data_IF_714557013924
#
_entry.id   IF_714557013924
#
_cell.length_a   1.000
_cell.length_b   1.000
_cell.length_c   1.000
_cell.angle_alpha   90.00
_cell.angle_beta   90.00
_cell.angle_gamma   90.00
#
_symmetry.space_group_name_H-M   'P 1'
#
loop_
_entity.id
_entity.type
_entity.pdbx_description
1 polymer ?
#
# COMPACT_ATOMS: atom_id res chain seq x y z
N UNK A 1 7.16 -4.59 -11.64
CA UNK A 1 5.40 -4.24 -10.87
C UNK A 1 5.04 -2.94 -10.50
N UNK A 2 4.07 -2.99 -10.52
CA UNK A 2 3.74 -1.62 -9.11
C UNK A 2 2.10 -2.23 -9.63
N UNK A 3 1.37 -1.44 -7.64
CA UNK A 3 -0.10 -1.17 -7.71
C UNK A 3 -0.04 -0.21 -8.41
N UNK A 4 -2.03 -0.79 -8.87
CA UNK A 4 -2.89 0.28 -9.63
C UNK A 4 -3.93 0.11 -8.21
N UNK A 5 -4.03 1.83 -8.02
CA UNK A 5 -5.77 1.80 -7.18
C UNK A 5 -6.24 2.52 -8.22
N UNK A 6 -7.98 1.76 -8.34
CA UNK A 6 -8.91 2.21 -9.42
C UNK A 6 -10.11 2.17 -8.49
N UNK A 7 -11.01 3.35 -8.63
CA UNK A 7 -12.65 2.64 -8.79
C UNK A 7 -13.19 1.48 -8.87
N UNK A 8 -12.51 0.81 -10.09
CA UNK A 8 -13.11 0.01 -11.40
C UNK A 8 -13.49 0.92 -12.18
N UNK A 9 -13.05 -0.11 -13.51
CA UNK A 9 -13.63 0.20 -14.71
C UNK A 9 -13.84 -1.47 -15.40
N UNK A 10 -14.27 -0.79 -17.03
CA UNK A 10 -13.62 -2.16 -17.70
C UNK A 10 -12.57 -2.51 -18.46
N UNK A 11 -11.45 -1.30 -18.23
CA UNK A 11 -10.59 -1.23 -18.77
C UNK A 11 -9.53 -1.48 -17.83
N UNK A 12 -9.43 -1.40 -16.60
CA UNK A 12 -8.65 -1.25 -15.32
C UNK A 12 -9.02 -2.49 -14.32
N UNK A 13 -9.12 -3.43 -15.07
CA UNK A 13 -9.58 -4.91 -14.08
C UNK A 13 -8.68 -6.09 -14.57
N UNK A 14 -9.31 -7.02 -13.46
CA UNK A 14 -7.98 -8.37 -13.72
C UNK A 14 -8.35 -8.62 -15.02
N UNK A 15 -6.96 -9.78 -15.27
CA UNK A 15 -6.94 -10.37 -16.58
C UNK A 15 -6.68 -9.17 -17.75
N UNK A 16 -6.79 -7.85 -18.01
CA UNK A 16 -6.68 -6.71 -18.47
C UNK A 16 -4.89 -6.31 -18.58
N UNK A 17 -4.50 -5.78 -20.28
CA UNK A 17 -3.23 -5.19 -20.33
C UNK A 17 -3.07 -4.32 -19.34
N UNK A 18 -1.55 -4.13 -18.93
CA UNK A 18 -1.60 -2.73 -18.42
C UNK A 18 -2.10 -1.08 -18.95
N UNK A 19 -2.70 -0.53 -18.04
CA UNK A 19 -3.50 0.75 -18.85
C UNK A 19 -2.59 1.80 -18.74
N UNK A 20 -3.07 2.36 -20.19
CA UNK A 20 -2.69 3.44 -20.45
C UNK A 20 -2.55 4.75 -18.75
N UNK A 21 -2.48 5.85 -19.50
CA UNK A 21 -2.96 6.89 -18.39
C UNK A 21 -3.90 7.43 -18.75
N UNK A 22 -4.79 7.55 -20.26
CA UNK A 22 -6.23 7.36 -20.28
C UNK A 22 -7.11 6.58 -19.69
N UNK A 23 -6.65 5.35 -19.19
CA UNK A 23 -7.50 4.11 -18.88
C UNK A 23 -7.34 4.28 -17.35
N UNK A 24 -6.55 5.17 -16.45
CA UNK A 24 -6.19 5.14 -15.11
C UNK A 24 -6.56 6.16 -15.10
N UNK A 25 -7.00 7.24 -15.42
CA UNK A 25 -7.63 8.96 -15.52
C UNK A 25 -9.47 8.53 -15.69
N UNK A 26 -9.48 7.32 -16.44
CA UNK A 26 -10.86 6.95 -16.75
C UNK A 26 -11.58 6.14 -15.50
N UNK A 27 -11.03 5.71 -14.88
CA UNK A 27 -10.48 4.25 -13.68
C UNK A 27 -10.17 5.57 -12.84
N UNK A 28 -10.73 6.58 -12.48
CA UNK A 28 -9.73 7.02 -11.41
C UNK A 28 -10.96 7.42 -10.46
N UNK A 29 -11.00 7.30 -8.41
CA UNK A 29 -11.30 7.54 -8.13
C UNK A 29 -11.95 8.82 -7.75
N UNK A 30 -13.69 9.55 -8.12
CA UNK A 30 -14.21 10.89 -8.07
C UNK A 30 -14.33 10.71 -6.85
N UNK A 31 -14.30 12.07 -6.02
CA UNK A 31 -14.16 12.18 -4.59
C UNK A 31 -15.49 13.61 -4.78
N UNK A 32 -16.67 13.11 -4.16
CA UNK A 32 -17.90 13.70 -3.87
C UNK A 32 -17.97 14.09 -2.49
N UNK A 33 -17.72 15.23 -1.86
CA UNK A 33 -18.20 15.56 -0.56
C UNK A 33 -17.83 14.78 0.50
N UNK A 34 -17.22 14.01 0.39
CA UNK A 34 -16.19 13.12 1.79
C UNK A 34 -15.44 12.01 1.08
N UNK A 35 -14.38 12.09 2.15
CA UNK A 35 -13.23 11.27 2.54
C UNK A 35 -14.03 9.89 1.43
N UNK A 36 -12.97 9.19 0.51
CA UNK A 36 -13.39 7.87 -0.56
C UNK A 36 -12.52 6.67 -0.24
N UNK A 37 -12.92 5.60 0.16
CA UNK A 37 -12.30 4.75 -0.32
C UNK A 37 -11.92 3.79 -1.42
N UNK A 38 -10.75 3.53 -1.78
CA UNK A 38 -10.41 2.93 -2.96
C UNK A 38 -10.85 1.42 -3.02
N UNK A 39 -12.03 0.78 -4.19
CA UNK A 39 -12.74 -0.14 -4.63
C UNK A 39 -11.60 -1.25 -4.57
N UNK A 40 -10.70 -1.27 -5.88
CA UNK A 40 -9.99 -2.12 -6.52
C UNK A 40 -8.28 -1.48 -6.10
N UNK A 41 -7.64 -2.85 -5.95
CA UNK A 41 -6.06 -2.87 -5.79
C UNK A 41 -6.03 -3.68 -6.74
N UNK A 42 -4.99 -3.77 -7.70
CA UNK A 42 -4.27 -4.37 -8.73
C UNK A 42 -2.84 -4.54 -9.09
N UNK A 43 -1.92 -5.60 -9.08
CA UNK A 43 -0.86 -5.63 -9.38
C UNK A 43 -0.81 -5.87 -10.86
N UNK A 44 0.07 -4.37 -11.32
CA UNK A 44 0.41 -4.35 -12.59
C UNK A 44 1.51 -5.14 -12.96
N UNK A 45 1.96 -6.63 -13.42
CA UNK A 45 2.67 -7.03 -13.60
C UNK A 45 3.43 -7.02 -14.87
N UNK A 46 4.20 -6.32 -15.27
CA UNK A 46 5.19 -6.12 -16.32
C UNK A 46 5.78 -7.34 -16.94
N UNK A 47 6.06 -8.59 -16.04
CA UNK A 47 6.29 -9.61 -16.87
C UNK A 47 5.59 -10.51 -17.76
N UNK A 48 4.37 -10.23 -17.07
CA UNK A 48 2.91 -10.93 -18.29
C UNK A 48 2.08 -9.99 -19.05
N UNK A 49 2.27 -8.63 -18.68
CA UNK A 49 2.10 -7.37 -19.15
C UNK A 49 0.09 -7.63 -18.87
N UNK A 50 0.36 -7.68 -18.01
CA UNK A 50 -1.30 -7.84 -17.28
C UNK A 50 -1.58 -7.49 -15.63
N UNK A 51 -3.22 -6.66 -15.70
CA UNK A 51 -3.25 -6.27 -14.70
C UNK A 51 -3.91 -7.66 -13.81
N UNK A 52 -3.55 -8.09 -12.21
CA UNK A 52 -4.16 -8.55 -11.23
C UNK A 52 -4.50 -7.95 -10.04
N UNK A 53 -6.00 -8.67 -9.94
CA UNK A 53 -6.50 -7.81 -9.08
C UNK A 53 -6.40 -8.55 -7.44
N UNK A 54 -5.84 -8.01 -6.26
CA UNK A 54 -5.56 -8.60 -5.19
C UNK A 54 -6.87 -8.44 -4.54
N UNK A 55 -7.34 -9.69 -4.48
CA UNK A 55 -8.84 -9.63 -4.12
C UNK A 55 -9.04 -9.57 -2.67
N UNK A 56 -9.59 -8.69 -1.96
CA UNK A 56 -10.02 -8.28 -0.89
C UNK A 56 -8.80 -7.21 -0.05
N UNK A 57 -8.17 -6.64 -1.07
CA UNK A 57 -7.12 -5.56 -0.28
C UNK A 57 -8.24 -4.72 -0.27
N UNK A 58 -7.80 -3.65 0.65
CA UNK A 58 -8.61 -2.81 1.59
C UNK A 58 -10.23 -3.16 2.24
N UNK A 59 -10.01 -4.71 2.24
CA UNK A 59 -11.31 -4.94 3.23
C UNK A 59 -10.90 -4.83 4.64
N UNK A 60 -11.49 -4.21 5.66
CA UNK A 60 -11.23 -4.16 6.60
C UNK A 60 -11.20 -5.66 7.65
N UNK A 61 -12.01 -6.80 7.16
CA UNK A 61 -12.43 -7.87 8.12
C UNK A 61 -11.49 -9.06 7.40
N UNK A 62 -10.64 -9.09 6.10
CA UNK A 62 -9.55 -9.94 5.54
C UNK A 62 -8.35 -9.85 5.74
N UNK A 63 -7.36 -10.76 6.60
CA UNK A 63 -5.99 -11.55 6.60
C UNK A 63 -4.90 -11.45 6.00
N UNK A 64 -4.06 -11.44 5.85
CA UNK A 64 -2.91 -12.57 4.52
C UNK A 64 -2.89 -11.44 3.08
N UNK A 65 -3.57 -10.19 3.08
CA UNK A 65 -4.08 -10.20 1.48
C UNK A 65 -2.36 -9.81 1.11
N UNK A 66 -1.52 -9.47 1.60
CA UNK A 66 -0.26 -9.07 1.02
C UNK A 66 0.70 -9.55 1.81
N UNK A 67 1.85 -10.31 0.99
CA UNK A 67 2.75 -11.09 1.82
C UNK A 67 4.16 -10.75 1.47
N UNK A 68 5.03 -11.00 2.45
CA UNK A 68 6.50 -10.94 2.35
C UNK A 68 7.20 -12.05 3.02
N UNK A 69 8.09 -12.66 1.75
CA UNK A 69 8.99 -13.71 2.02
C UNK A 69 10.41 -13.40 1.78
N UNK A 70 10.59 -13.98 3.31
CA UNK A 70 11.98 -13.83 3.70
C UNK A 70 12.78 -15.46 3.09
N UNK A 71 13.79 -15.11 2.63
CA UNK A 71 14.59 -16.45 2.93
C UNK A 71 15.85 -17.15 3.56
N UNK A 72 15.64 -16.14 4.81
CA UNK A 72 16.57 -16.34 5.63
C UNK A 72 16.40 -15.57 7.03
N UNK A 73 16.75 -15.41 8.19
CA UNK A 73 16.97 -15.04 9.25
C UNK A 73 17.52 -13.34 8.90
N UNK A 74 16.66 -12.06 9.58
CA UNK A 74 17.23 -10.95 9.62
C UNK A 74 18.11 -10.52 10.37
N UNK A 75 18.39 -9.08 10.58
CA UNK A 75 19.22 -8.79 11.98
C UNK A 75 18.70 -7.56 12.50
N UNK A 76 17.68 -6.84 11.41
CA UNK A 76 16.80 -6.30 11.97
C UNK A 76 15.21 -6.62 11.80
N UNK A 77 14.39 -6.14 12.58
CA UNK A 77 12.57 -6.25 12.33
C UNK A 77 12.40 -6.03 11.06
N UNK A 78 11.66 -6.28 10.08
CA UNK A 78 11.41 -5.70 8.58
C UNK A 78 10.27 -4.81 8.89
N UNK A 79 10.48 -4.06 7.94
CA UNK A 79 9.39 -2.59 8.23
C UNK A 79 8.69 -2.80 6.86
N UNK A 80 7.57 -2.14 6.53
CA UNK A 80 7.05 -1.69 5.24
C UNK A 80 7.17 0.05 5.27
N UNK A 81 7.71 0.42 4.26
CA UNK A 81 8.43 2.33 4.57
C UNK A 81 7.28 2.68 3.22
N UNK A 82 6.46 3.90 2.84
CA UNK A 82 6.15 4.31 1.67
C UNK A 82 6.98 5.67 1.23
N UNK A 83 7.61 6.08 0.28
CA UNK A 83 8.55 7.43 0.07
C UNK A 83 7.42 7.45 -1.51
N UNK A 84 7.86 8.58 -1.57
CA UNK A 84 7.28 9.94 -2.87
C UNK A 84 8.19 9.26 -4.05
N UNK A 85 9.53 8.94 -4.21
CA UNK A 85 9.89 8.30 -5.33
C UNK A 85 11.49 7.39 -4.67
N UNK A 86 12.16 6.87 -5.45
CA UNK A 86 13.26 5.95 -5.22
C UNK A 86 14.61 6.52 -4.55
N UNK A 87 14.45 7.70 -4.43
CA UNK A 87 15.54 8.69 -3.60
C UNK A 87 15.63 8.48 -1.86
N UNK A 88 14.11 8.06 -1.47
CA UNK A 88 13.42 7.66 -0.50
C UNK A 88 14.28 8.48 0.88
N UNK A 89 14.11 10.07 0.29
CA UNK A 89 14.67 11.29 1.55
C UNK A 89 13.38 12.37 1.76
N UNK A 90 12.07 12.02 1.08
CA UNK A 90 11.25 12.95 1.01
C UNK A 90 9.97 12.43 1.07
N UNK A 91 9.03 12.36 1.56
CA UNK A 91 7.49 12.13 1.21
C UNK A 91 6.32 12.85 1.33
N UNK A 92 6.65 13.93 0.16
CA UNK A 92 6.37 15.03 0.06
C UNK A 92 4.58 15.23 -1.19
N UNK A 93 4.65 13.96 -1.49
CA UNK A 93 3.78 13.56 -2.57
C UNK A 93 2.38 13.34 -1.59
N UNK A 94 1.07 14.04 -2.19
CA UNK A 94 -0.32 14.55 -1.48
C UNK A 94 -0.54 12.65 -0.94
N UNK A 95 -0.55 11.77 -1.79
CA UNK A 95 -0.54 10.46 -1.31
C UNK A 95 -0.17 10.18 0.73
N UNK A 96 1.22 10.79 0.28
CA UNK A 96 1.94 10.44 1.66
C UNK A 96 1.68 11.67 2.42
N UNK A 97 0.55 12.95 2.42
CA UNK A 97 0.33 13.76 3.27
C UNK A 97 1.15 15.28 3.50
N UNK A 98 1.84 14.86 2.14
CA UNK A 98 2.48 16.60 1.94
C UNK A 98 3.54 17.26 3.04
N UNK A 99 4.36 15.71 3.12
CA UNK A 99 5.39 15.95 4.53
C UNK A 99 4.66 16.07 5.85
N UNK A 100 3.17 15.60 6.42
CA UNK A 100 2.78 15.42 7.13
C UNK A 100 1.94 14.28 7.12
N UNK A 101 2.60 13.37 7.49
CA UNK A 101 2.52 11.63 7.45
C UNK A 101 1.10 11.19 8.41
N UNK A 102 0.62 12.04 9.41
CA UNK A 102 -0.91 12.30 9.81
C UNK A 102 -2.03 12.18 8.96
N UNK A 103 -1.21 12.46 7.97
CA UNK A 103 -2.66 13.21 6.54
C UNK A 103 -2.44 12.22 5.66
N UNK A 104 -1.53 11.38 5.22
CA UNK A 104 -1.20 9.94 4.66
C UNK A 104 -2.31 9.40 4.58
N UNK A 105 -2.30 9.01 3.23
CA UNK A 105 -4.08 8.34 2.75
C UNK A 105 -3.64 6.64 2.93
N UNK A 106 -2.78 6.37 2.59
CA UNK A 106 -2.07 4.98 2.57
C UNK A 106 -1.75 4.48 4.03
N UNK A 107 -2.29 3.41 4.58
CA UNK A 107 -3.04 2.89 5.72
C UNK A 107 -2.45 1.41 5.83
N UNK A 108 -1.46 0.78 6.89
CA UNK A 108 -0.98 -0.15 6.69
C UNK A 108 -1.32 -1.09 8.01
N UNK A 109 -1.46 -2.15 7.89
CA UNK A 109 -1.88 -3.10 9.31
C UNK A 109 -1.36 -4.31 9.08
N UNK A 110 -0.35 -4.83 10.63
CA UNK A 110 -0.10 -6.17 10.51
C UNK A 110 -0.95 -6.69 10.80
N UNK A 111 -1.00 -8.07 9.83
CA UNK A 111 -1.84 -9.08 9.80
C UNK A 111 -1.38 -10.67 10.90
N UNK A 112 -1.88 -10.35 11.67
CA UNK A 112 -1.74 -11.88 12.58
C UNK A 112 -2.87 -12.98 12.32
N UNK A 113 -2.85 -14.05 13.95
CA UNK A 113 -3.85 -15.11 13.41
C UNK A 113 -5.23 -14.12 14.03
N UNK A 114 -5.64 -12.88 14.51
CA UNK A 114 -7.05 -12.03 14.37
C UNK A 114 -6.90 -11.36 13.34
N UNK A 115 -7.85 -11.11 12.59
CA UNK A 115 -8.47 -9.98 11.82
C UNK A 115 -7.93 -8.81 12.34
N UNK A 116 -8.23 -7.58 11.35
CA UNK A 116 -7.62 -6.19 11.39
C UNK A 116 -9.00 -5.77 12.25
N UNK A 117 -9.78 -6.09 12.19
CA UNK A 117 -10.80 -5.07 13.16
C UNK A 117 -11.53 -4.19 12.18
N UNK A 118 -12.79 -3.96 12.61
CA UNK A 118 -14.15 -2.65 12.39
C UNK A 118 -12.94 -1.50 11.94
N UNK A 119 -12.31 -0.84 13.31
CA UNK A 119 -12.14 0.46 13.02
C UNK A 119 -10.75 0.87 12.78
N UNK A 120 -10.25 -0.08 11.41
CA UNK A 120 -8.92 0.21 10.70
C UNK A 120 -7.74 1.19 11.52
N UNK A 121 -7.42 0.70 12.42
CA UNK A 121 -6.37 1.60 13.77
C UNK A 121 -4.84 1.04 12.62
N UNK A 122 -4.94 0.95 11.40
CA UNK A 122 -3.31 0.81 11.18
C UNK A 122 -2.34 1.89 11.16
N UNK A 123 -1.39 1.77 10.94
CA UNK A 123 0.25 2.84 10.68
C UNK A 123 -0.20 3.59 9.65
N UNK A 124 -0.48 4.89 9.69
CA UNK A 124 -0.28 6.04 8.71
C UNK A 124 1.58 5.21 7.94
N UNK A 125 1.35 5.07 6.81
CA UNK A 125 2.53 5.19 5.90
C UNK A 125 3.16 6.65 5.35
N UNK A 126 4.48 7.16 5.21
CA UNK A 126 5.05 8.40 4.60
C UNK A 126 6.78 8.49 5.50
N UNK A 127 7.44 8.01 5.14
CA UNK A 127 9.01 7.93 5.42
C UNK A 127 9.27 6.65 6.37
N UNK A 128 10.30 7.36 7.42
CA UNK A 128 10.51 5.92 8.20
C UNK A 128 10.90 6.40 9.68
N UNK A 129 10.24 7.64 9.85
CA UNK A 129 9.85 8.38 11.02
C UNK A 129 9.25 7.12 11.92
N UNK A 130 9.17 6.91 12.98
CA UNK A 130 8.94 6.53 14.55
C UNK A 130 7.26 7.00 13.94
N UNK A 131 6.50 5.76 13.81
CA UNK A 131 4.72 5.73 13.64
C UNK A 131 4.27 6.33 11.87
N UNK A 132 5.52 6.17 11.29
CA UNK A 132 5.39 6.11 9.56
C UNK A 132 5.12 5.42 8.91
N UNK A 133 6.22 4.13 9.25
CA UNK A 133 5.85 2.96 8.84
C UNK A 133 5.36 1.44 9.81
N UNK A 134 5.47 0.75 9.15
CA UNK A 134 4.50 -0.32 9.44
C UNK A 134 5.55 -1.35 9.38
N UNK A 135 5.53 -1.92 11.32
CA UNK A 135 6.14 -3.48 11.84
C UNK A 135 5.71 -4.35 10.86
N UNK A 136 6.28 -4.87 10.02
CA UNK A 136 6.00 -6.47 9.04
C UNK A 136 5.76 -7.11 10.33
N UNK A 137 6.49 -7.48 11.51
CA UNK A 137 6.49 -8.30 12.64
C UNK A 137 6.20 -7.95 14.02
N UNK A 138 5.12 -7.44 13.29
CA UNK A 138 4.16 -6.43 14.68
C UNK A 138 4.97 -6.30 16.23
N UNK A 139 6.11 -5.93 16.00
CA UNK A 139 7.20 -5.38 17.16
C UNK A 139 7.55 -6.78 17.63
N UNK A 140 7.71 -7.83 17.09
CA UNK A 140 8.41 -8.97 17.84
C UNK A 140 9.64 -9.02 17.36
N UNK A 141 10.52 -8.06 16.77
CA UNK A 141 11.77 -8.28 16.65
C UNK A 141 12.32 -8.54 15.13
N UNK A 142 13.76 -9.35 14.74
CA UNK A 142 14.08 -9.72 13.79
C UNK A 142 13.53 -11.25 13.56
N UNK A 143 13.61 -11.42 12.44
CA UNK A 143 13.32 -12.91 11.94
C UNK A 143 14.41 -14.19 12.29
N UNK A 144 14.39 -15.05 13.53
CA UNK A 144 15.09 -15.78 13.38
C UNK A 144 15.47 -16.75 12.26
N UNK A 145 14.82 -17.04 11.28
CA UNK A 145 14.54 -17.83 10.15
C UNK A 145 13.68 -17.59 9.37
N UNK A 146 13.97 -18.01 8.10
CA UNK A 146 12.93 -18.12 7.05
C UNK A 146 11.14 -18.03 7.13
N UNK A 147 10.64 -17.37 6.52
CA UNK A 147 9.40 -17.20 6.95
C UNK A 147 8.48 -16.07 5.92
N UNK A 148 6.99 -16.43 6.17
CA UNK A 148 6.55 -15.31 5.29
C UNK A 148 5.48 -13.84 6.90
N UNK A 149 5.95 -13.07 6.56
CA UNK A 149 5.17 -11.48 6.72
C UNK A 149 4.11 -11.18 6.21
N UNK A 150 3.05 -11.08 6.79
CA UNK A 150 1.88 -10.35 6.36
C UNK A 150 1.35 -9.26 6.60
N UNK A 151 0.47 -8.49 5.57
CA UNK A 151 -0.24 -7.01 5.71
C UNK A 151 -1.40 -6.84 5.13
N UNK A 152 -2.12 -5.90 5.53
CA UNK A 152 -3.34 -5.45 4.67
C UNK A 152 -2.96 -4.18 4.58
N UNK A 153 -3.48 -3.67 3.42
CA UNK A 153 -3.60 -2.24 2.63
C UNK A 153 -4.96 -1.47 2.87
N UNK A 154 -4.80 -0.09 2.97
CA UNK A 154 -6.04 0.75 2.78
C UNK A 154 -5.69 2.09 2.59
N UNK A 155 -6.45 2.46 1.24
CA UNK A 155 -6.27 4.10 0.88
C UNK A 155 -7.39 4.77 1.06
N UNK A 156 -7.36 6.02 1.49
CA UNK A 156 -8.40 6.46 1.82
C UNK A 156 -7.63 7.97 1.34
N UNK A 157 -8.75 8.71 0.44
CA UNK A 157 -8.30 9.74 -0.30
C UNK A 157 -9.24 10.89 0.42
N UNK A 158 -8.93 11.86 0.81
CA UNK A 158 -9.22 12.77 1.48
C UNK A 158 -10.60 13.85 0.55
N UNK A 159 -11.29 14.13 1.02
CA UNK A 159 -12.51 14.37 0.35
C UNK A 159 -11.85 16.15 -0.62
N UNK A 160 -10.78 16.76 -0.01
CA UNK A 160 -10.23 17.90 -0.27
C UNK A 160 -9.22 17.93 -1.13
N UNK A 161 -8.94 17.05 -1.43
CA UNK A 161 -7.87 16.47 -2.46
C UNK A 161 -8.31 17.34 -3.97
N UNK A 162 -7.46 18.36 -4.16
CA UNK A 162 -8.25 19.47 -5.39
C UNK A 162 -7.25 19.17 -6.59
N UNK A 163 -6.71 18.02 -6.90
CA UNK A 163 -6.02 17.65 -8.24
C UNK A 163 -6.72 16.21 -8.73
N UNK A 164 -6.71 16.52 -9.95
CA UNK A 164 -6.60 15.35 -11.19
C UNK A 164 -5.03 14.86 -11.74
N UNK A 165 -4.68 13.36 -10.77
CA UNK A 165 -3.45 13.12 -11.32
C UNK A 165 -2.87 11.78 -10.46
N UNK A 166 -2.24 10.92 -11.31
CA UNK A 166 -1.30 9.67 -10.90
C UNK A 166 -0.72 10.36 -9.81
N UNK A 167 -0.21 9.67 -8.63
CA UNK A 167 0.95 10.03 -7.61
C UNK A 167 1.30 8.21 -8.04
N UNK A 168 2.63 8.68 -7.73
CA UNK A 168 3.08 7.16 -7.87
C UNK A 168 4.61 7.10 -6.87
N UNK A 169 3.93 7.15 -5.78
CA UNK A 169 4.70 6.54 -4.34
C UNK A 169 5.18 4.92 -4.18
N UNK A 170 6.52 4.76 -3.74
CA UNK A 170 7.15 3.57 -3.65
C UNK A 170 6.98 3.28 -2.20
N UNK A 171 6.64 1.53 -2.25
CA UNK A 171 6.81 0.94 -1.40
C UNK A 171 8.07 -0.02 -1.12
N UNK A 172 8.64 0.16 0.11
CA UNK A 172 9.85 -0.57 0.40
C UNK A 172 9.57 -1.04 1.70
N UNK A 173 9.66 -3.10 1.38
CA UNK A 173 10.41 -3.66 2.59
C UNK A 173 11.78 -3.46 2.64
N UNK A 174 12.46 -2.65 3.57
CA UNK A 174 13.48 -2.71 4.67
C UNK A 174 13.72 -3.36 6.06
N UNK A 175 14.73 -4.13 5.91
CA UNK A 175 15.42 -4.97 6.69
C UNK A 175 17.01 -4.75 6.57
N UNK A 176 17.72 -5.07 7.97
CA UNK A 176 18.90 -5.42 7.43
C UNK A 176 19.28 -7.24 8.27
N UNK A 177 20.65 -7.52 6.78
CA UNK A 177 20.37 -8.61 6.56
C UNK A 177 21.87 -9.34 7.88
N UNK A 178 22.16 -10.65 8.38
CA UNK A 178 23.12 -10.41 9.11
C UNK A 178 24.39 -10.71 8.13
#
# INVERSE_FOLDING_TARGET
DYLVFSAGSAAVADGQSLPSTADLNSAGTVIIGSDVDIAKYLLADNSANELKEIFNAGNQNKRYVFAFSFDGATASEPVLEVWDDSDMDSFDDYTLGNGVASSSWIRGITTTAGLPGVSWTGSRLAGSASGNFLWLNNESGALGAAGVLYCQLRIVVPSSYPFSGAETPVFVCKFTTS
#
